data_IF_354275859158
#
_entry.id   IF_354275859158
#
_cell.length_a   1.000
_cell.length_b   1.000
_cell.length_c   1.000
_cell.angle_alpha   90.00
_cell.angle_beta   90.00
_cell.angle_gamma   90.00
#
_symmetry.space_group_name_H-M   'P 1'
#
loop_
_entity.id
_entity.type
_entity.pdbx_description
1 polymer ?
#
# COMPACT_ATOMS: atom_id res chain seq x y z
N UNK A 1 61.21 32.07 24.08
CA UNK A 1 60.28 32.73 24.54
C UNK A 1 59.28 34.11 24.45
N UNK A 2 58.49 33.92 23.54
CA UNK A 2 57.27 33.38 23.90
C UNK A 2 56.44 34.91 23.46
N UNK A 3 56.18 35.35 22.64
CA UNK A 3 54.35 35.72 22.45
C UNK A 3 53.83 36.01 21.20
N UNK A 4 53.02 35.38 20.70
CA UNK A 4 52.05 35.33 19.54
C UNK A 4 50.90 36.07 19.60
N UNK A 5 50.76 36.96 18.62
CA UNK A 5 50.03 38.05 18.61
C UNK A 5 48.75 37.73 17.43
N UNK A 6 47.63 36.46 18.15
CA UNK A 6 46.72 35.61 17.78
C UNK A 6 45.95 36.78 16.95
N UNK A 7 45.98 36.99 15.77
CA UNK A 7 44.77 37.39 14.74
C UNK A 7 43.14 36.57 14.91
N UNK A 8 42.33 37.51 15.56
CA UNK A 8 41.14 37.37 15.53
C UNK A 8 40.28 36.57 14.38
N UNK A 9 40.03 35.62 13.42
CA UNK A 9 38.87 34.91 13.09
C UNK A 9 37.86 34.69 13.05
N UNK A 10 37.00 35.61 13.45
CA UNK A 10 35.28 35.76 13.33
C UNK A 10 35.10 35.28 11.80
N UNK A 11 35.53 33.86 11.65
CA UNK A 11 34.67 32.64 10.60
C UNK A 11 33.34 32.63 10.89
N UNK A 12 32.09 33.13 10.44
CA UNK A 12 31.03 32.86 10.51
C UNK A 12 30.11 31.29 10.55
N UNK A 13 29.89 30.97 11.49
CA UNK A 13 28.95 29.82 11.25
C UNK A 13 28.24 29.60 10.06
N UNK A 14 28.82 29.59 9.15
CA UNK A 14 27.94 28.90 7.61
C UNK A 14 27.03 27.45 8.15
N UNK A 15 26.01 28.31 8.15
CA UNK A 15 24.44 27.64 6.90
C UNK A 15 24.21 26.19 7.61
N UNK A 16 24.44 25.90 9.12
CA UNK A 16 23.91 24.80 9.67
C UNK A 16 22.24 24.83 9.10
N UNK A 17 21.93 24.37 7.87
CA UNK A 17 20.64 23.84 7.37
C UNK A 17 20.85 22.38 7.88
N UNK A 18 20.39 22.30 9.10
CA UNK A 18 20.12 21.10 9.59
C UNK A 18 19.13 20.81 9.16
N UNK A 19 19.01 20.16 7.93
CA UNK A 19 18.18 18.97 7.66
C UNK A 19 17.79 18.52 8.59
N UNK A 20 17.19 18.77 9.56
CA UNK A 20 16.46 17.64 10.64
C UNK A 20 16.08 16.83 9.65
N UNK A 21 16.79 15.57 9.40
CA UNK A 21 16.24 14.54 9.13
C UNK A 21 15.12 13.51 10.19
N UNK A 22 14.19 14.43 9.99
CA UNK A 22 13.09 13.64 11.01
C UNK A 22 13.34 12.09 11.05
N UNK A 23 14.01 11.84 12.27
CA UNK A 23 13.94 10.10 12.35
C UNK A 23 12.44 9.97 12.23
N UNK A 24 11.80 9.07 11.08
CA UNK A 24 10.44 9.05 11.16
C UNK A 24 9.80 8.53 12.42
N UNK A 25 9.29 8.74 13.71
CA UNK A 25 8.57 8.14 14.26
C UNK A 25 7.71 7.64 14.15
N UNK A 26 7.25 6.94 13.47
CA UNK A 26 6.08 6.12 12.63
C UNK A 26 5.04 6.51 11.72
N UNK A 27 4.13 5.70 10.99
CA UNK A 27 3.53 6.44 9.96
C UNK A 27 2.49 7.28 9.72
N UNK A 28 2.49 8.40 9.19
CA UNK A 28 1.75 9.55 9.25
C UNK A 28 0.64 9.38 9.27
N UNK A 29 -0.40 9.97 9.36
CA UNK A 29 -2.06 9.98 9.16
C UNK A 29 -2.66 9.65 8.30
N UNK A 30 -2.03 10.34 7.03
CA UNK A 30 -2.01 10.02 5.67
C UNK A 30 -2.33 9.03 5.09
N UNK A 31 -0.86 8.22 5.49
CA UNK A 31 -0.17 6.62 5.09
C UNK A 31 -1.32 5.89 6.04
N UNK A 32 -1.49 5.80 6.86
CA UNK A 32 -2.06 5.41 7.89
C UNK A 32 -4.05 5.42 6.89
N UNK A 33 -4.61 6.29 6.78
CA UNK A 33 -5.89 6.80 6.31
C UNK A 33 -5.37 5.73 4.93
N UNK A 34 -4.90 5.95 3.99
CA UNK A 34 -4.77 5.60 2.43
C UNK A 34 -4.44 3.90 2.43
N UNK A 35 -3.98 3.18 3.82
CA UNK A 35 -3.50 2.13 4.29
C UNK A 35 -4.94 1.41 3.97
N UNK A 36 -5.92 1.95 5.14
CA UNK A 36 -7.18 1.19 5.26
C UNK A 36 -8.10 1.35 4.80
N UNK A 37 -7.90 2.82 3.94
CA UNK A 37 -9.19 2.68 2.53
C UNK A 37 -8.70 2.24 1.28
N UNK A 38 -7.17 1.19 1.39
CA UNK A 38 -7.34 0.22 0.51
C UNK A 38 -7.57 -0.94 0.47
N UNK A 39 -7.37 -1.18 1.81
CA UNK A 39 -8.20 -2.61 2.46
C UNK A 39 -9.08 -2.44 2.51
N UNK A 40 -10.18 -1.52 2.99
CA UNK A 40 -11.77 -1.23 2.76
C UNK A 40 -12.15 -1.81 0.85
N UNK A 41 -11.72 -0.99 0.03
CA UNK A 41 -11.92 -0.65 -0.70
C UNK A 41 -11.42 -2.19 -1.48
N UNK A 42 -11.03 -2.97 -1.23
CA UNK A 42 -10.43 -4.49 -1.65
C UNK A 42 -11.32 -5.26 -1.29
N UNK A 43 -11.73 -4.78 0.20
CA UNK A 43 -13.08 -5.92 0.99
C UNK A 43 -14.13 -5.77 -0.05
N UNK A 44 -14.49 -4.48 -0.23
CA UNK A 44 -15.70 -4.37 -1.09
C UNK A 44 -15.85 -4.71 -2.49
N UNK A 45 -14.51 -5.12 -3.25
CA UNK A 45 -14.27 -5.12 -4.32
C UNK A 45 -14.56 -6.94 -4.52
N UNK A 46 -14.49 -7.54 -3.38
CA UNK A 46 -14.69 -8.82 -3.28
C UNK A 46 -16.58 -9.13 -3.72
N UNK A 47 -17.69 -8.82 -3.31
CA UNK A 47 -18.82 -8.91 -3.59
C UNK A 47 -19.11 -8.37 -4.40
N UNK A 48 -18.75 -7.22 -5.12
CA UNK A 48 -18.88 -6.46 -6.29
C UNK A 48 -18.04 -7.39 -7.74
N UNK A 49 -17.34 -8.29 -7.18
CA UNK A 49 -17.24 -8.95 -8.61
C UNK A 49 -17.54 -10.20 -8.62
N UNK A 50 -18.56 -10.29 -7.97
CA UNK A 50 -19.71 -11.43 -8.45
C UNK A 50 -20.44 -10.63 -9.43
N UNK A 51 -20.85 -9.80 -9.44
CA UNK A 51 -22.13 -8.60 -10.40
C UNK A 51 -21.38 -8.88 -11.62
N UNK A 52 -19.77 -8.57 -11.78
CA UNK A 52 -19.11 -8.23 -13.24
C UNK A 52 -19.48 -9.99 -13.86
N UNK A 53 -19.04 -11.28 -13.37
CA UNK A 53 -20.18 -12.12 -13.86
C UNK A 53 -21.41 -12.63 -14.54
N UNK A 54 -22.23 -11.81 -13.82
CA UNK A 54 -24.01 -11.92 -13.48
C UNK A 54 -23.79 -10.94 -14.37
N UNK A 55 -23.54 -9.92 -14.64
CA UNK A 55 -23.77 -8.93 -16.07
C UNK A 55 -23.02 -9.08 -17.22
N UNK A 56 -22.17 -10.48 -17.49
CA UNK A 56 -21.61 -10.50 -18.79
C UNK A 56 -22.22 -11.99 -18.65
N UNK A 57 -22.60 -12.68 -18.27
CA UNK A 57 -23.43 -14.32 -18.28
C UNK A 57 -24.82 -13.81 -18.68
N UNK A 58 -25.58 -12.38 -18.93
CA UNK A 58 -26.91 -12.67 -19.30
C UNK A 58 -26.79 -12.14 -21.01
N UNK A 59 -27.58 -13.31 -21.25
CA UNK A 59 -27.71 -13.74 -22.71
C UNK A 59 -28.73 -12.58 -23.45
N UNK A 60 -28.39 -12.57 -24.70
CA UNK A 60 -29.40 -11.77 -25.23
C UNK A 60 -30.76 -11.35 -25.28
N UNK A 61 -31.79 -12.15 -24.43
CA UNK A 61 -32.82 -11.44 -23.06
C UNK A 61 -33.46 -10.66 -22.32
N UNK A 62 -31.91 -11.51 -21.77
CA UNK A 62 -32.03 -10.55 -20.80
C UNK A 62 -31.32 -9.60 -20.30
N UNK A 63 -31.94 -8.91 -19.67
CA UNK A 63 -30.90 -7.56 -18.91
C UNK A 63 -30.62 -8.24 -17.60
N UNK A 64 -29.43 -7.32 -17.46
CA UNK A 64 -28.56 -7.35 -15.97
C UNK A 64 -29.88 -6.68 -14.89
N UNK A 65 -29.82 -7.22 -13.95
CA UNK A 65 -30.44 -6.55 -12.57
C UNK A 65 -30.16 -5.42 -12.60
N UNK A 66 -30.85 -3.46 -12.27
CA UNK A 66 -30.43 -2.81 -12.04
C UNK A 66 -29.18 -2.54 -10.78
N UNK A 67 -29.38 -3.26 -9.75
CA UNK A 67 -28.31 -3.60 -8.68
C UNK A 67 -26.99 -4.24 -9.03
N UNK A 68 -26.91 -4.88 -10.04
CA UNK A 68 -25.72 -5.47 -10.32
C UNK A 68 -25.28 -5.13 -11.91
N UNK A 69 -25.76 -4.04 -12.26
CA UNK A 69 -25.26 -2.53 -12.96
C UNK A 69 -24.49 -1.50 -11.94
N UNK A 70 -25.40 -1.36 -10.98
CA UNK A 70 -24.75 -0.76 -9.74
C UNK A 70 -23.67 -1.06 -9.79
N UNK A 71 -23.43 -2.29 -8.79
CA UNK A 71 -22.31 -2.88 -8.66
C UNK A 71 -20.84 -3.43 -8.89
N UNK A 72 -21.32 -3.16 -10.64
CA UNK A 72 -20.41 -3.58 -11.69
C UNK A 72 -19.88 -1.85 -12.04
N UNK A 73 -20.18 -0.70 -11.93
CA UNK A 73 -19.83 0.30 -11.56
C UNK A 73 -19.11 0.69 -10.48
N UNK A 74 -19.71 0.50 -9.50
CA UNK A 74 -18.94 0.20 -7.82
C UNK A 74 -17.46 -0.56 -8.09
N UNK A 75 -17.48 -1.26 -8.81
CA UNK A 75 -16.14 -2.74 -8.79
C UNK A 75 -15.03 -1.65 -9.58
N UNK A 76 -15.74 -1.07 -10.68
CA UNK A 76 -14.85 -0.38 -12.18
C UNK A 76 -14.36 1.05 -11.43
N UNK A 77 -15.07 1.11 -10.86
CA UNK A 77 -14.34 3.32 -10.21
C UNK A 77 -13.88 2.80 -8.83
N UNK A 78 -14.07 1.81 -8.24
CA UNK A 78 -13.56 1.60 -6.65
C UNK A 78 -12.03 1.10 -7.26
N UNK A 79 -11.79 0.38 -8.58
CA UNK A 79 -10.73 -0.46 -8.68
C UNK A 79 -9.77 1.04 -8.92
N UNK A 80 -10.03 1.82 -9.83
CA UNK A 80 -9.00 3.09 -10.33
C UNK A 80 -8.96 3.71 -8.81
N UNK A 81 -9.71 4.17 -8.07
CA UNK A 81 -9.58 4.58 -6.91
C UNK A 81 -8.75 3.85 -5.97
N UNK A 82 -8.36 2.55 -6.03
CA UNK A 82 -7.71 2.05 -5.21
C UNK A 82 -5.95 2.13 -6.01
N UNK A 83 -6.02 2.26 -7.38
CA UNK A 83 -4.71 2.56 -8.01
C UNK A 83 -4.26 3.84 -7.53
N UNK A 84 -4.90 5.04 -7.31
CA UNK A 84 -4.89 6.27 -7.12
C UNK A 84 -4.10 6.04 -5.74
N UNK A 85 -4.79 5.61 -4.61
CA UNK A 85 -4.28 5.62 -3.43
C UNK A 85 -2.83 4.57 -3.62
N UNK A 86 -2.45 3.88 -4.39
CA UNK A 86 -1.53 2.75 -4.35
C UNK A 86 -0.61 3.69 -4.78
N UNK A 87 -0.76 4.69 -6.02
CA UNK A 87 0.21 5.52 -6.34
C UNK A 87 1.00 6.45 -5.13
N UNK A 88 -0.20 7.25 -4.36
CA UNK A 88 -0.03 8.00 -3.54
C UNK A 88 0.82 7.73 -2.71
N UNK A 89 0.64 6.31 -2.01
CA UNK A 89 1.06 5.49 -1.14
C UNK A 89 2.64 4.97 -1.78
N UNK A 90 2.46 5.04 -2.75
CA UNK A 90 4.02 4.67 -2.90
C UNK A 90 4.94 6.08 -2.91
N UNK A 91 4.04 7.06 -3.63
CA UNK A 91 4.73 8.47 -3.44
C UNK A 91 4.87 8.45 -2.00
N UNK A 92 3.69 8.90 -1.45
CA UNK A 92 4.21 9.29 0.01
C UNK A 92 5.59 7.94 1.03
N UNK A 93 5.73 7.03 0.55
CA UNK A 93 6.59 5.79 0.86
C UNK A 93 8.43 6.69 0.37
N UNK A 94 8.38 7.10 -0.62
CA UNK A 94 9.52 7.85 -1.39
C UNK A 94 9.97 8.76 -0.37
N UNK A 95 8.99 10.00 -0.58
CA UNK A 95 9.04 11.08 -0.14
C UNK A 95 9.13 10.76 1.42
N UNK A 96 8.34 10.39 2.16
CA UNK A 96 8.98 9.83 3.84
C UNK A 96 9.59 8.51 4.15
N UNK A 97 9.82 8.18 3.47
CA UNK A 97 10.08 6.60 3.86
C UNK A 97 9.65 5.70 4.87
N UNK A 98 10.44 4.34 5.24
CA UNK A 98 9.66 3.81 5.76
C UNK A 98 10.08 3.53 7.35
N UNK A 99 9.63 3.77 8.10
CA UNK A 99 9.70 3.13 10.22
C UNK A 99 10.86 2.07 9.60
N UNK A 100 12.08 2.11 10.32
CA UNK A 100 12.79 1.46 10.69
C UNK A 100 12.45 0.41 11.64
N UNK A 101 13.08 -0.73 11.31
CA UNK A 101 12.67 -2.81 11.54
C UNK A 101 13.48 -2.59 12.73
N UNK A 102 13.45 -2.57 13.73
CA UNK A 102 13.90 -3.11 14.81
C UNK A 102 15.34 -3.78 14.79
N UNK A 103 16.65 -3.09 15.20
CA UNK A 103 17.75 -3.64 14.53
C UNK A 103 18.26 -5.05 14.62
N UNK A 104 17.37 -6.11 15.80
CA UNK A 104 16.92 -7.42 16.32
C UNK A 104 16.33 -8.27 15.11
N UNK A 105 15.71 -7.24 13.98
CA UNK A 105 14.90 -8.12 13.17
C UNK A 105 15.77 -9.68 12.43
N UNK A 106 15.28 -10.52 12.16
CA UNK A 106 16.08 -11.50 11.20
C UNK A 106 15.79 -10.75 9.66
N UNK A 107 16.81 -11.40 8.69
CA UNK A 107 17.28 -11.58 7.68
C UNK A 107 16.04 -11.95 7.11
N UNK A 108 15.49 -13.13 7.11
CA UNK A 108 13.97 -13.87 6.46
C UNK A 108 12.66 -12.60 6.77
N UNK A 109 12.73 -11.69 8.01
CA UNK A 109 11.88 -10.90 8.27
C UNK A 109 12.07 -10.03 7.67
N UNK A 110 12.57 -9.35 7.05
CA UNK A 110 13.46 -8.27 5.55
C UNK A 110 13.05 -8.30 4.84
N UNK A 111 13.36 -9.68 3.74
CA UNK A 111 13.13 -10.15 2.84
C UNK A 111 11.52 -10.43 2.67
N UNK A 112 10.96 -10.66 3.73
CA UNK A 112 9.90 -11.44 3.49
C UNK A 112 8.89 -10.06 3.82
N UNK A 113 9.10 -8.90 4.36
CA UNK A 113 8.39 -8.00 4.03
C UNK A 113 8.74 -7.11 2.63
N UNK A 114 9.80 -6.78 2.43
CA UNK A 114 10.22 -6.52 1.14
C UNK A 114 9.23 -7.23 -0.19
N UNK A 115 9.65 -8.37 -0.13
CA UNK A 115 8.87 -9.48 -1.00
C UNK A 115 7.34 -9.35 -1.16
N UNK A 116 6.69 -9.48 0.32
CA UNK A 116 5.19 -9.22 0.20
C UNK A 116 4.43 -7.48 0.00
N UNK A 117 5.59 -6.65 0.21
CA UNK A 117 5.35 -5.32 -0.53
C UNK A 117 5.19 -4.82 -1.91
N UNK A 118 6.31 -5.66 -2.73
CA UNK A 118 6.70 -5.46 -3.70
C UNK A 118 5.47 -6.40 -4.82
N UNK A 119 4.85 -7.45 -4.40
CA UNK A 119 4.06 -8.45 -4.48
C UNK A 119 2.77 -7.26 -4.53
N UNK A 120 2.16 -7.38 -3.52
CA UNK A 120 1.21 -6.54 -3.23
C UNK A 120 1.20 -5.20 -4.00
N UNK A 121 1.85 -4.42 -4.18
CA UNK A 121 2.52 -2.77 -4.67
C UNK A 121 2.13 -3.53 -6.48
N UNK A 122 3.00 -4.35 -6.97
CA UNK A 122 2.44 -5.04 -8.10
C UNK A 122 1.33 -5.52 -8.50
N UNK A 123 0.18 -6.21 -7.73
CA UNK A 123 -0.63 -6.59 -8.32
C UNK A 123 -1.81 -5.59 -8.08
N UNK A 124 -1.66 -4.82 -6.98
CA UNK A 124 -2.84 -3.56 -6.96
C UNK A 124 -2.22 -2.65 -7.94
N UNK A 125 -1.70 -2.42 -8.96
CA UNK A 125 -1.43 -1.97 -10.24
C UNK A 125 -1.50 -2.60 -11.19
N UNK A 126 -1.24 -4.18 -11.38
CA UNK A 126 -1.97 -4.85 -12.83
C UNK A 126 -3.32 -5.06 -12.48
N UNK A 127 -3.87 -5.29 -11.34
CA UNK A 127 -5.40 -5.55 -11.38
C UNK A 127 -6.48 -4.21 -12.14
N UNK A 128 -6.01 -2.80 -11.86
CA UNK A 128 -6.98 -2.16 -12.00
C UNK A 128 -6.74 -1.96 -14.08
N UNK A 129 -5.54 -2.17 -14.03
CA UNK A 129 -5.27 -1.99 -16.15
C UNK A 129 -5.88 -3.15 -16.48
N UNK A 130 -5.42 -4.23 -16.22
CA UNK A 130 -5.97 -5.38 -16.75
C UNK A 130 -7.83 -5.83 -16.80
N UNK A 131 -8.12 -5.07 -15.71
CA UNK A 131 -9.85 -4.98 -15.74
C UNK A 131 -10.33 -4.20 -16.13
N UNK A 132 -9.57 -3.40 -16.77
CA UNK A 132 -9.80 -2.09 -18.00
C UNK A 132 -9.96 -2.94 -19.18
N UNK A 133 -8.44 -4.04 -19.45
CA UNK A 133 -8.20 -4.08 -20.40
C UNK A 133 -9.39 -5.35 -21.03
N UNK A 134 -10.28 -5.62 -19.77
CA UNK A 134 -10.82 -6.98 -20.12
C UNK A 134 -12.17 -6.51 -20.66
N UNK A 135 -12.61 -4.99 -19.92
CA UNK A 135 -14.05 -4.47 -20.24
C UNK A 135 -14.05 -3.38 -22.11
N UNK A 136 -12.98 -2.97 -22.11
CA UNK A 136 -12.80 -2.68 -23.06
C UNK A 136 -11.81 -2.37 -24.32
N UNK A 137 -11.06 -3.76 -24.29
CA UNK A 137 -10.00 -3.64 -25.25
C UNK A 137 -10.61 -5.57 -25.50
N UNK A 138 -10.02 -6.24 -24.53
CA UNK A 138 -10.18 -8.05 -25.30
C UNK A 138 -10.67 -8.25 -24.06
N UNK A 139 -12.28 -9.09 -23.46
CA UNK A 139 -12.47 -9.64 -22.12
C UNK A 139 -11.61 -11.06 -22.74
N UNK A 140 -11.80 -11.73 -23.80
CA UNK A 140 -10.96 -12.87 -23.70
C UNK A 140 -9.52 -13.26 -23.63
N UNK A 141 -8.94 -12.18 -23.78
CA UNK A 141 -7.16 -12.05 -23.53
C UNK A 141 -6.84 -11.72 -21.83
N UNK A 142 -7.45 -10.59 -21.79
CA UNK A 142 -7.55 -10.48 -20.42
C UNK A 142 -8.21 -10.55 -18.90
N UNK A 143 -9.32 -11.16 -19.13
CA UNK A 143 -9.98 -11.55 -18.03
C UNK A 143 -10.14 -13.05 -17.10
N UNK A 144 -9.44 -14.07 -17.65
CA UNK A 144 -8.76 -14.62 -17.23
C UNK A 144 -7.66 -13.95 -16.09
N UNK A 145 -6.45 -13.46 -16.98
CA UNK A 145 -5.59 -12.97 -16.32
C UNK A 145 -5.82 -11.98 -14.81
N UNK A 146 -7.13 -11.24 -14.96
CA UNK A 146 -7.24 -10.19 -14.39
C UNK A 146 -7.74 -11.39 -12.60
N UNK A 147 -8.32 -12.83 -13.64
CA UNK A 147 -8.98 -13.48 -12.20
C UNK A 147 -8.01 -13.88 -11.56
N UNK A 148 -7.22 -14.48 -12.40
CA UNK A 148 -5.41 -15.24 -11.84
C UNK A 148 -4.92 -14.45 -10.63
N UNK A 149 -4.75 -12.83 -11.03
CA UNK A 149 -4.20 -11.68 -10.24
C UNK A 149 -4.84 -11.70 -9.11
N UNK A 150 -6.38 -11.96 -9.26
CA UNK A 150 -7.29 -11.60 -8.11
C UNK A 150 -7.20 -12.43 -6.89
N UNK A 151 -6.98 -14.12 -7.45
CA UNK A 151 -6.63 -14.93 -6.70
C UNK A 151 -5.32 -14.61 -5.91
N UNK A 152 -4.46 -14.69 -7.00
CA UNK A 152 -2.83 -14.16 -6.05
C UNK A 152 -3.06 -12.95 -5.14
N UNK A 153 -3.83 -12.09 -5.26
CA UNK A 153 -3.61 -10.52 -4.12
C UNK A 153 -4.82 -10.99 -2.93
N UNK A 154 -5.93 -11.93 -3.15
CA UNK A 154 -6.48 -12.20 -1.95
C UNK A 154 -5.66 -13.61 -1.37
N UNK A 155 -4.85 -14.04 -1.63
CA UNK A 155 -3.90 -15.37 -1.25
C UNK A 155 -2.88 -14.49 -0.56
N UNK A 156 -2.08 -13.53 -1.03
CA UNK A 156 -0.97 -12.34 -0.54
C UNK A 156 -1.59 -11.52 0.87
N UNK A 157 -2.97 -10.74 0.14
CA UNK A 157 -3.49 -10.27 1.39
C UNK A 157 -3.53 -10.61 2.72
N UNK A 158 -3.95 -12.13 2.47
CA UNK A 158 -4.40 -12.86 4.08
C UNK A 158 -3.42 -13.51 4.46
N UNK A 159 -2.04 -13.81 3.82
CA UNK A 159 -1.01 -13.84 4.15
C UNK A 159 -0.10 -12.82 5.22
N UNK A 160 -0.11 -12.17 4.04
CA UNK A 160 0.23 -10.54 4.78
C UNK A 160 -0.39 -10.34 6.03
N UNK A 161 -1.92 -10.20 6.19
CA UNK A 161 -2.45 -10.09 7.58
C UNK A 161 -2.32 -10.95 8.73
N UNK A 162 -2.22 -12.05 8.25
CA UNK A 162 -1.86 -13.42 9.31
C UNK A 162 -0.97 -12.37 9.72
N UNK A 163 0.39 -12.68 8.98
CA UNK A 163 1.82 -12.31 9.50
C UNK A 163 1.63 -11.02 10.17
N UNK A 164 1.27 -10.27 9.67
CA UNK A 164 0.72 -8.79 10.95
C UNK A 164 0.12 -8.84 12.26
N UNK A 165 -1.27 -9.94 12.13
CA UNK A 165 -1.90 -10.91 13.10
C UNK A 165 -0.46 -11.33 14.53
N UNK A 166 -0.19 -12.31 13.35
CA UNK A 166 1.08 -12.88 14.29
C UNK A 166 2.63 -12.23 14.84
N UNK A 167 2.60 -11.24 13.99
CA UNK A 167 3.84 -9.99 15.10
C UNK A 167 2.77 -9.39 15.81
N UNK A 168 1.67 -9.08 15.98
CA UNK A 168 1.34 -8.42 17.09
C UNK A 168 0.42 -9.33 18.38
N UNK A 169 0.02 -10.73 17.62
CA UNK A 169 -0.30 -11.66 19.07
C UNK A 169 0.85 -12.59 19.25
N UNK A 170 1.97 -12.99 18.77
CA UNK A 170 2.89 -14.08 19.27
C UNK A 170 4.08 -13.17 19.25
N UNK A 171 4.44 -12.42 18.34
CA UNK A 171 6.00 -11.51 18.89
C UNK A 171 5.48 -10.44 19.61
N UNK A 172 4.23 -9.92 20.13
CA UNK A 172 3.74 -8.43 20.49
C UNK A 172 5.26 -7.38 19.68
N UNK A 173 5.14 -7.12 18.59
CA UNK A 173 5.95 -6.63 18.27
C UNK A 173 4.53 -5.08 18.02
N UNK A 174 5.47 -4.06 17.37
CA UNK A 174 4.87 -2.39 17.04
C UNK A 174 4.37 -2.99 15.56
N UNK A 175 4.35 -3.91 14.66
CA UNK A 175 4.00 -3.55 13.37
C UNK A 175 2.68 -3.21 13.40
N UNK A 176 1.99 -4.01 13.48
CA UNK A 176 0.32 -3.61 13.45
C UNK A 176 0.03 -2.52 14.14
N UNK A 177 0.57 -2.08 15.11
CA UNK A 177 0.01 -0.67 15.89
C UNK A 177 0.52 0.48 15.36
N UNK A 178 2.07 0.33 14.30
CA UNK A 178 2.46 1.58 13.65
C UNK A 178 1.25 1.69 12.76
N UNK A 179 0.58 0.93 12.34
CA UNK A 179 -0.40 1.18 10.92
C UNK A 179 -1.90 1.51 11.67
N UNK A 180 -2.22 1.30 13.21
CA UNK A 180 -3.36 1.89 13.39
C UNK A 180 -3.29 3.19 14.34
N UNK A 181 -2.77 3.39 15.12
CA UNK A 181 -2.05 5.04 15.84
C UNK A 181 -1.16 5.31 15.95
N UNK A 182 -0.20 4.62 15.21
CA UNK A 182 0.87 5.56 14.79
C UNK A 182 2.29 6.19 15.92
N UNK A 183 2.59 4.95 16.69
CA UNK A 183 3.25 4.88 17.85
C UNK A 183 4.47 5.75 17.49
N UNK A 184 4.52 6.65 18.30
CA UNK A 184 6.06 7.46 18.28
C UNK A 184 6.59 6.80 20.13
N UNK A 185 7.56 5.69 19.88
CA UNK A 185 8.61 5.58 20.93
C UNK A 185 9.35 6.67 20.85
N UNK A 186 9.40 7.37 21.77
CA UNK A 186 10.42 8.41 22.46
C UNK A 186 11.20 7.17 23.15
N UNK A 187 12.58 7.52 22.71
CA UNK A 187 13.63 6.73 22.94
C UNK A 187 14.46 7.46 23.83
#
# INVERSE_FOLDING_TARGET
>A
MDEQSGSVRKTGQLTSVVLIARSASGYSVLQRVLHWGVVLLCLAQVPTSWAIARTHMTHAFMQPAPFDLFLHRVHAWSGWLILAFAVTRIGLRYLHGVPSLPAASSQITRWGAAVSHALLYGLLFALPITGTGAMYVNSAAFAPIHRLLTWSLLTIAVVHAVAALWHHLVRRDEVLRRMIVGIRTAK
#
